data_IF_821901034501
#
_entry.id   IF_821901034501
#
_cell.length_a   1.000
_cell.length_b   1.000
_cell.length_c   1.000
_cell.angle_alpha   90.00
_cell.angle_beta   90.00
_cell.angle_gamma   90.00
#
_symmetry.space_group_name_H-M   'P 1'
#
loop_
_entity.id
_entity.type
_entity.pdbx_description
1 polymer ?
#
# COMPACT_ATOMS: atom_id res chain seq x y z
N UNK A 1 3.82 1.47 22.21
CA UNK A 1 4.22 0.06 22.03
C UNK A 1 2.42 -0.13 21.60
N UNK A 2 1.34 -0.29 22.23
CA UNK A 2 0.19 -1.13 21.91
C UNK A 2 -0.23 -0.74 20.15
N UNK A 3 -0.17 0.70 20.01
CA UNK A 3 -0.26 1.42 18.28
C UNK A 3 0.77 0.52 17.36
N UNK A 4 1.98 0.73 17.81
CA UNK A 4 2.94 0.37 16.61
C UNK A 4 2.61 -1.16 16.42
N UNK A 5 2.54 -2.08 17.44
CA UNK A 5 2.55 -3.40 17.19
C UNK A 5 1.02 -3.64 16.10
N UNK A 6 -0.21 -3.21 16.15
CA UNK A 6 -1.21 -3.12 15.74
C UNK A 6 -1.19 -2.40 14.31
N UNK A 7 -0.07 -1.33 14.30
CA UNK A 7 -0.01 -0.82 12.98
C UNK A 7 0.84 -1.81 11.97
N UNK A 8 1.69 -2.71 12.68
CA UNK A 8 2.70 -3.38 12.32
C UNK A 8 1.92 -4.48 11.46
N UNK A 9 1.12 -5.22 12.41
CA UNK A 9 -0.37 -6.24 11.93
C UNK A 9 -0.68 -5.82 10.63
N UNK A 10 -1.35 -4.49 10.81
CA UNK A 10 -2.08 -3.97 9.23
C UNK A 10 -1.05 -3.66 8.49
N UNK A 11 0.23 -3.56 8.42
CA UNK A 11 0.69 -3.36 7.67
C UNK A 11 1.21 -4.66 6.69
N UNK A 12 1.13 -5.23 7.67
CA UNK A 12 1.95 -6.65 7.14
C UNK A 12 0.65 -7.51 5.99
N UNK A 13 -0.92 -7.60 6.66
CA UNK A 13 -1.75 -7.84 5.83
C UNK A 13 -1.94 -6.97 4.54
N UNK A 14 -1.80 -5.75 4.85
CA UNK A 14 -1.98 -4.90 3.42
C UNK A 14 -0.67 -5.17 2.48
N UNK A 15 0.18 -5.13 2.80
CA UNK A 15 1.28 -5.73 1.89
C UNK A 15 1.71 -6.93 1.23
N UNK A 16 0.53 -7.90 2.11
CA UNK A 16 0.37 -9.47 1.71
C UNK A 16 -0.86 -9.52 0.50
N UNK A 17 -1.68 -8.62 1.11
CA UNK A 17 -2.83 -8.27 -0.19
C UNK A 17 -2.36 -7.50 -1.33
N UNK A 18 -1.06 -6.39 -1.35
CA UNK A 18 -0.96 -5.60 -2.71
C UNK A 18 0.35 -6.64 -3.17
N UNK A 19 0.78 -7.59 -2.77
CA UNK A 19 1.89 -8.97 -3.66
C UNK A 19 0.74 -9.91 -4.34
N UNK A 20 -0.50 -9.97 -3.41
CA UNK A 20 -1.40 -11.25 -4.15
C UNK A 20 -1.87 -10.35 -5.27
N UNK A 21 -2.50 -9.23 -5.31
CA UNK A 21 -3.01 -8.58 -6.29
C UNK A 21 -2.06 -8.15 -7.28
N UNK A 22 -0.56 -7.78 -7.42
CA UNK A 22 0.26 -7.80 -7.92
C UNK A 22 0.40 -9.13 -8.83
N UNK A 23 0.62 -10.28 -8.59
CA UNK A 23 1.24 -11.15 -8.80
C UNK A 23 0.19 -12.07 -9.38
N UNK A 24 -1.22 -11.91 -9.79
CA UNK A 24 -2.67 -11.81 -10.25
C UNK A 24 -2.18 -10.92 -11.58
N UNK A 25 -1.22 -10.10 -11.74
CA UNK A 25 -1.35 -9.47 -12.78
C UNK A 25 -0.76 -10.23 -14.02
N UNK A 26 -1.04 -10.73 -14.67
CA UNK A 26 -0.28 -11.54 -16.34
C UNK A 26 -0.19 -10.37 -17.36
N UNK A 27 -0.54 -9.25 -17.48
CA UNK A 27 -0.55 -8.61 -18.76
C UNK A 27 0.16 -7.78 -18.80
N UNK A 28 0.94 -7.25 -17.78
CA UNK A 28 1.88 -6.42 -17.13
C UNK A 28 2.75 -6.90 -17.58
N UNK A 29 3.94 -6.30 -18.33
CA UNK A 29 4.96 -6.32 -19.22
C UNK A 29 6.12 -6.42 -17.85
N UNK A 30 7.25 -7.10 -17.55
CA UNK A 30 8.22 -7.40 -16.53
C UNK A 30 9.05 -6.20 -15.80
N UNK A 31 9.56 -5.05 -16.90
CA UNK A 31 9.81 -3.68 -16.22
C UNK A 31 8.78 -3.02 -15.81
N UNK A 32 7.61 -2.91 -16.12
CA UNK A 32 6.81 -2.16 -15.33
C UNK A 32 6.01 -3.25 -14.13
N UNK A 33 6.06 -4.29 -13.97
CA UNK A 33 6.51 -4.93 -12.62
C UNK A 33 7.09 -4.50 -11.80
N UNK A 34 8.40 -4.82 -12.02
CA UNK A 34 9.04 -5.01 -11.25
C UNK A 34 9.14 -3.31 -10.40
N UNK A 35 8.91 -2.28 -11.75
CA UNK A 35 9.06 -0.52 -10.64
C UNK A 35 7.75 -0.69 -10.01
N UNK A 36 6.73 -0.81 -10.29
CA UNK A 36 5.32 -1.52 -9.70
C UNK A 36 5.90 -2.29 -8.08
N UNK A 37 6.13 -3.02 -8.45
CA UNK A 37 6.34 -4.23 -6.99
C UNK A 37 7.48 -2.54 -6.48
N UNK A 38 8.67 -2.35 -6.93
CA UNK A 38 9.80 -1.55 -6.34
C UNK A 38 8.54 -0.26 -5.05
N UNK A 39 7.79 0.16 -6.12
CA UNK A 39 7.22 1.34 -5.37
C UNK A 39 6.22 0.82 -4.05
N UNK A 40 5.43 -0.49 -4.43
CA UNK A 40 4.57 -0.92 -3.60
C UNK A 40 5.15 -1.71 -2.21
N UNK A 41 6.02 -1.73 -2.75
CA UNK A 41 7.10 -2.54 -1.77
C UNK A 41 7.90 -2.17 -0.62
N UNK A 42 8.31 -0.39 -0.99
CA UNK A 42 8.94 0.89 -0.62
C UNK A 42 8.49 0.81 0.96
N UNK A 43 9.39 1.78 1.47
CA UNK A 43 9.00 1.86 3.31
C UNK A 43 7.98 2.53 3.38
N UNK A 44 6.75 2.03 3.78
CA UNK A 44 5.92 2.40 3.92
C UNK A 44 4.84 2.76 5.19
N UNK A 45 4.42 3.35 6.28
CA UNK A 45 4.00 3.20 7.69
C UNK A 45 2.63 2.40 7.32
N UNK A 46 1.86 2.60 5.90
CA UNK A 46 0.40 1.56 5.60
C UNK A 46 -0.64 2.41 6.45
N UNK A 47 -0.64 4.12 6.86
CA UNK A 47 -1.56 4.76 8.21
C UNK A 47 -2.77 4.54 7.20
N UNK A 48 -3.00 4.92 6.16
CA UNK A 48 -4.36 5.34 5.19
C UNK A 48 -4.96 3.68 5.24
N UNK A 49 -3.86 2.63 4.59
CA UNK A 49 -4.45 1.73 4.86
C UNK A 49 -4.96 1.04 5.80
N UNK A 50 -4.15 0.94 7.30
CA UNK A 50 -4.53 0.77 8.23
C UNK A 50 -6.04 1.39 8.71
N UNK A 51 -5.79 2.73 9.06
CA UNK A 51 -7.42 3.65 8.76
C UNK A 51 -8.51 3.16 8.34
N UNK A 52 -8.83 2.43 7.18
CA UNK A 52 -9.46 0.98 6.65
C UNK A 52 -9.52 -0.04 7.28
N UNK A 53 -9.01 -0.48 7.22
CA UNK A 53 -8.73 -1.87 8.57
C UNK A 53 -9.44 -1.67 9.90
N UNK A 54 -8.87 -0.86 10.44
CA UNK A 54 -9.79 -0.58 11.68
C UNK A 54 -10.85 -0.03 11.54
N UNK A 55 -11.61 0.63 10.89
CA UNK A 55 -13.47 1.38 10.44
C UNK A 55 -13.72 -0.14 10.27
N UNK A 56 -13.44 -0.68 9.04
CA UNK A 56 -14.05 -2.23 8.95
C UNK A 56 -14.32 -2.78 10.49
N UNK A 57 -12.89 -3.10 11.29
CA UNK A 57 -13.37 -3.75 12.55
C UNK A 57 -14.10 -3.10 13.53
N UNK A 58 -13.81 -1.94 13.39
CA UNK A 58 -14.49 -0.98 14.59
C UNK A 58 -16.40 -1.11 14.17
N UNK A 59 -16.73 -0.98 12.87
CA UNK A 59 -18.13 -0.98 12.55
C UNK A 59 -18.51 -2.78 11.82
N UNK A 60 -17.79 -3.49 11.63
CA UNK A 60 -18.46 -4.89 11.78
C UNK A 60 -17.66 -6.04 12.47
N UNK A 61 -17.13 -5.34 13.52
CA UNK A 61 -16.44 -7.03 14.52
C UNK A 61 -14.75 -7.43 14.52
N UNK A 62 -14.82 -7.77 13.08
CA UNK A 62 -13.90 -8.65 12.33
C UNK A 62 -13.75 -7.46 10.85
N UNK A 63 -12.56 -7.84 10.37
CA UNK A 63 -12.02 -7.87 9.01
C UNK A 63 -13.01 -8.50 7.84
N UNK A 64 -12.95 -8.37 6.71
CA UNK A 64 -13.53 -9.03 5.88
C UNK A 64 -12.46 -8.87 4.28
N UNK A 65 -12.85 -9.59 3.30
CA UNK A 65 -11.73 -9.44 2.04
C UNK A 65 -12.11 -7.64 1.50
N UNK A 66 -13.57 -7.49 1.38
CA UNK A 66 -13.42 -6.23 0.65
C UNK A 66 -12.52 -5.45 1.17
N UNK A 67 -12.73 -5.39 2.76
CA UNK A 67 -12.20 -4.25 3.69
C UNK A 67 -10.38 -3.92 3.04
N UNK A 68 -10.18 -5.72 2.57
CA UNK A 68 -8.74 -5.76 2.46
C UNK A 68 -7.92 -5.21 0.98
N UNK A 69 -9.01 -5.50 0.23
CA UNK A 69 -9.15 -4.79 -0.99
C UNK A 69 -9.06 -3.75 -1.10
N UNK A 70 -10.12 -2.77 -0.16
CA UNK A 70 -10.57 -1.37 -0.42
C UNK A 70 -8.89 -0.28 0.64
N UNK A 71 -8.11 -1.15 1.74
CA UNK A 71 -6.91 -1.22 2.06
C UNK A 71 -5.75 -1.09 1.02
N UNK A 72 -6.27 -2.24 0.22
CA UNK A 72 -5.25 -2.29 -0.59
C UNK A 72 -5.09 -1.14 -1.86
N UNK A 73 -6.16 -0.71 -2.25
CA UNK A 73 -6.65 0.18 -3.41
C UNK A 73 -6.42 1.65 -2.75
N UNK A 74 -6.60 1.77 -2.11
CA UNK A 74 -6.16 3.36 -0.97
C UNK A 74 -5.08 3.62 -1.18
N UNK A 75 -3.80 2.58 -0.30
CA UNK A 75 -2.67 2.24 -0.53
C UNK A 75 -2.31 2.38 -1.93
N UNK A 76 -2.55 1.85 -2.99
CA UNK A 76 -1.95 1.84 -4.28
C UNK A 76 -2.15 3.48 -4.83
N UNK A 77 -3.17 4.11 -4.66
CA UNK A 77 -3.93 5.41 -5.01
C UNK A 77 -2.44 6.32 -4.00
N UNK A 78 -2.07 5.95 -2.81
CA UNK A 78 -1.18 7.04 -2.09
C UNK A 78 -0.40 7.00 -2.98
N UNK A 79 0.60 5.41 -3.18
CA UNK A 79 1.60 5.17 -3.80
C UNK A 79 1.71 5.97 -5.00
N UNK A 80 0.99 5.85 -5.93
CA UNK A 80 0.65 6.42 -7.42
C UNK A 80 0.86 8.13 -6.99
N UNK A 81 0.30 8.63 -5.96
CA UNK A 81 0.39 10.17 -6.03
C UNK A 81 1.92 10.46 -6.36
N UNK A 82 2.42 9.39 -4.74
CA UNK A 82 3.96 9.86 -4.45
C UNK A 82 4.69 9.45 -5.68
N UNK A 83 4.78 8.47 -6.68
CA UNK A 83 5.41 8.25 -8.11
C UNK A 83 5.60 9.26 -8.70
N UNK A 84 4.43 10.10 -9.04
CA UNK A 84 3.91 11.62 -9.92
C UNK A 84 4.65 12.57 -9.07
N UNK A 85 4.50 12.99 -7.33
CA UNK A 85 5.09 14.18 -7.06
C UNK A 85 6.54 14.00 -7.13
N UNK A 86 7.37 13.14 -6.95
CA UNK A 86 8.60 12.66 -7.41
C UNK A 86 9.33 12.85 -8.72
N UNK A 87 8.44 13.28 -9.68
CA UNK A 87 8.98 13.51 -11.50
C UNK A 87 9.53 14.38 -11.60
N UNK A 88 10.69 14.96 -12.10
CA UNK A 88 10.94 16.15 -12.27
C UNK A 88 9.99 17.96 -12.59
N UNK A 89 8.63 17.40 -13.20
CA UNK A 89 7.64 17.81 -13.73
C UNK A 89 7.52 18.86 -12.58
N UNK A 90 7.10 17.75 -11.61
CA UNK A 90 6.83 18.14 -9.46
C UNK A 90 7.74 18.81 -9.00
N UNK A 91 8.28 17.71 -8.11
CA UNK A 91 8.94 17.99 -7.04
C UNK A 91 10.58 18.28 -7.33
N UNK A 92 10.62 17.13 -8.22
CA UNK A 92 12.28 16.75 -8.40
C UNK A 92 13.24 16.09 -7.30
N UNK A 93 12.63 15.28 -6.96
CA UNK A 93 12.81 14.39 -5.79
C UNK A 93 13.84 13.43 -6.27
N UNK A 94 15.17 13.45 -6.21
CA UNK A 94 16.13 12.32 -6.51
C UNK A 94 15.91 11.11 -5.49
N UNK A 95 15.48 11.48 -3.91
CA UNK A 95 15.52 10.40 -3.29
C UNK A 95 14.14 10.87 -2.49
N UNK A 96 13.68 9.29 -2.18
CA UNK A 96 12.36 9.17 -1.56
C UNK A 96 12.63 7.65 0.00
N UNK A 97 12.64 9.06 1.46
CA UNK A 97 13.27 8.41 2.67
C UNK A 97 14.29 8.03 2.71
N UNK A 98 15.64 8.46 1.85
CA UNK A 98 16.54 7.65 2.29
C UNK A 98 17.03 7.22 0.82
#
# INVERSE_FOLDING_TARGET
MEFDIQLSDKRRLVNDTLRRILAEQTQINDSLKEALKHTLEGQGKRLRAALVLWCCELLSGKLNHDAQIAAAAIEMVHTYSLVHDDLPAMDDDDLRRG
#
